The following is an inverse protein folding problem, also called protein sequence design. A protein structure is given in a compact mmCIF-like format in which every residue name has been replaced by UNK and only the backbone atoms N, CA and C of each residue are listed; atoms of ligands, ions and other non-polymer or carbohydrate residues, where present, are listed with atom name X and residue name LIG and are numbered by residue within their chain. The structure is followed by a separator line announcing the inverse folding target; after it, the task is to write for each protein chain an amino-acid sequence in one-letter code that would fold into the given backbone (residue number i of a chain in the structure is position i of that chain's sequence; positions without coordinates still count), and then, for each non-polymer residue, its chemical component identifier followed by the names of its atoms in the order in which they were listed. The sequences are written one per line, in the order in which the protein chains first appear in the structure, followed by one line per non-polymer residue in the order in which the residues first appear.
data_IF_863621387421
#
_entry.id   IF_863621387421
#
_cell.length_a   1.000
_cell.length_b   1.000
_cell.length_c   1.000
_cell.angle_alpha   90.00
_cell.angle_beta   90.00
_cell.angle_gamma   90.00
#
_symmetry.space_group_name_H-M   'P 1'
#
loop_
_entity.id
_entity.type
_entity.pdbx_description
1 polymer ?
#
# COMPACT_ATOMS: atom_id res chain seq x y z
N UNK A 1 12.07 -50.69 -0.91
CA UNK A 1 11.50 -49.33 -0.79
C UNK A 1 12.57 -49.02 0.45
N UNK A 2 13.20 -48.17 1.02
CA UNK A 2 13.36 -46.50 0.39
C UNK A 2 14.72 -46.40 -0.14
N UNK A 3 14.73 -45.26 -1.06
CA UNK A 3 15.43 -44.70 -1.88
C UNK A 3 15.63 -43.58 -1.51
N UNK A 4 16.57 -42.79 -0.31
CA UNK A 4 17.03 -41.34 0.29
C UNK A 4 17.63 -40.92 -1.28
N UNK A 5 16.89 -40.00 -1.69
CA UNK A 5 17.54 -39.17 -2.35
C UNK A 5 17.99 -38.11 -1.71
N UNK A 6 19.64 -38.13 -1.80
CA UNK A 6 20.37 -36.95 -0.63
C UNK A 6 19.86 -35.84 -1.91
N UNK A 7 19.16 -34.77 -1.59
CA UNK A 7 19.68 -33.44 -2.45
C UNK A 7 20.43 -32.88 -2.35
N UNK A 8 21.44 -32.28 -2.45
CA UNK A 8 22.60 -31.51 -2.20
C UNK A 8 21.82 -30.05 -1.94
N UNK A 9 21.83 -29.14 -0.99
CA UNK A 9 21.54 -28.40 -0.99
C UNK A 9 22.90 -27.58 -0.86
N UNK A 10 23.41 -26.82 -2.10
CA UNK A 10 24.41 -26.16 -2.26
C UNK A 10 24.09 -25.10 -2.24
N UNK A 11 24.05 -24.51 -0.56
CA UNK A 11 24.05 -23.28 -0.39
C UNK A 11 25.54 -22.46 -0.58
N UNK A 12 25.18 -22.31 -2.04
CA UNK A 12 26.59 -20.95 -2.21
C UNK A 12 25.65 -19.70 -1.81
N UNK A 13 26.10 -19.20 -0.76
CA UNK A 13 26.81 -17.66 -0.09
C UNK A 13 27.96 -17.32 -0.91
N UNK A 14 27.72 -17.37 -2.21
CA UNK A 14 28.70 -16.23 -2.50
C UNK A 14 28.00 -15.39 -2.51
N UNK A 15 28.63 -14.22 -1.58
CA UNK A 15 28.46 -12.61 -1.71
C UNK A 15 29.25 -12.29 -2.82
N UNK A 16 28.37 -12.79 -4.00
CA UNK A 16 29.29 -11.93 -5.35
C UNK A 16 28.62 -10.63 -4.79
N UNK A 17 29.53 -9.56 -5.07
CA UNK A 17 29.29 -7.70 -4.87
C UNK A 17 28.11 -7.75 -5.56
N UNK A 18 27.04 -7.37 -5.99
CA UNK A 18 26.61 -7.33 -7.18
C UNK A 18 26.47 -5.92 -7.24
N UNK A 19 26.44 -5.83 -8.15
CA UNK A 19 26.49 -4.52 -8.56
C UNK A 19 25.02 -3.80 -8.52
N UNK A 20 25.35 -2.36 -7.70
CA UNK A 20 24.36 -1.37 -7.98
C UNK A 20 23.11 -1.19 -8.94
N UNK A 21 22.10 -1.55 -9.21
CA UNK A 21 20.95 -1.65 -10.16
C UNK A 21 20.08 -0.51 -10.25
N UNK A 22 20.44 0.16 -10.99
CA UNK A 22 19.00 1.61 -11.35
C UNK A 22 18.09 0.89 -11.58
N UNK A 23 16.65 1.26 -11.14
CA UNK A 23 15.81 0.55 -11.94
C UNK A 23 14.92 2.14 -12.41
N UNK A 24 15.14 2.21 -13.38
CA UNK A 24 15.15 3.39 -14.66
C UNK A 24 13.74 2.79 -15.61
N UNK A 25 12.56 3.79 -15.21
CA UNK A 25 11.71 3.72 -16.11
C UNK A 25 12.58 4.16 -17.78
N UNK A 26 11.84 2.96 -18.90
CA UNK A 26 12.17 2.93 -20.27
C UNK A 26 11.15 3.39 -21.30
N UNK A 27 10.10 4.73 -20.43
CA UNK A 27 8.88 4.95 -21.32
C UNK A 27 9.24 5.71 -23.11
N UNK A 28 8.28 5.78 -23.76
CA UNK A 28 7.58 6.67 -24.86
C UNK A 28 6.44 7.69 -24.11
N UNK A 29 6.38 8.50 -24.91
CA UNK A 29 4.97 9.26 -25.53
C UNK A 29 3.91 8.14 -25.99
N UNK A 30 2.95 7.91 -25.83
CA UNK A 30 1.75 7.18 -26.10
C UNK A 30 2.01 5.73 -25.92
N UNK A 31 2.99 5.39 -24.92
CA UNK A 31 3.27 4.17 -24.29
C UNK A 31 1.82 4.12 -23.54
N UNK A 32 1.27 2.69 -23.91
CA UNK A 32 0.27 2.19 -22.55
C UNK A 32 0.51 1.13 -22.07
N UNK A 33 -0.14 0.54 -20.74
CA UNK A 33 -0.60 -0.41 -19.80
C UNK A 33 -1.62 -0.60 -19.13
N UNK A 34 -2.28 -1.90 -19.36
CA UNK A 34 -3.30 -2.19 -18.72
C UNK A 34 -2.66 -3.66 -17.53
N UNK A 35 -2.99 -2.95 -16.54
CA UNK A 35 -2.20 -4.55 -14.97
C UNK A 35 -3.80 -5.09 -14.35
N UNK A 36 -3.94 -5.97 -14.75
CA UNK A 36 -5.28 -6.73 -13.71
C UNK A 36 -4.40 -6.55 -12.10
N UNK A 37 -5.22 -6.10 -11.36
CA UNK A 37 -4.99 -6.32 -9.58
C UNK A 37 -5.89 -7.20 -9.69
N UNK A 38 -5.36 -8.18 -8.91
CA UNK A 38 -6.22 -9.34 -7.64
C UNK A 38 -5.68 -9.16 -6.39
N UNK A 39 -6.36 -9.36 -5.18
CA UNK A 39 -6.43 -9.80 -4.26
C UNK A 39 -7.03 -10.25 -3.06
N UNK A 40 -6.20 -11.19 -2.14
CA UNK A 40 -7.58 -12.22 -1.23
C UNK A 40 -6.89 -11.52 -0.19
N UNK A 41 -7.73 -10.61 0.85
CA UNK A 41 -7.74 -10.03 2.12
C UNK A 41 -8.63 -10.80 2.99
N UNK A 42 -7.99 -11.36 4.03
CA UNK A 42 -8.60 -12.10 5.38
C UNK A 42 -8.15 -11.22 6.49
N UNK A 43 -9.43 -10.93 7.33
CA UNK A 43 -9.81 -10.07 8.17
C UNK A 43 -10.03 -10.85 9.90
N UNK A 44 -9.35 -11.23 10.51
CA UNK A 44 -9.23 -12.17 11.77
C UNK A 44 -9.92 -11.11 12.43
N UNK A 45 -10.78 -10.94 13.45
CA UNK A 45 -10.79 -9.92 15.15
C UNK A 45 -11.08 -10.95 16.19
N UNK A 46 -10.56 -10.94 16.79
CA UNK A 46 -10.52 -11.50 17.97
C UNK A 46 -11.90 -10.90 18.70
N UNK A 47 -12.79 -9.96 19.03
CA UNK A 47 -14.12 -9.96 19.18
C UNK A 47 -14.92 -10.33 18.33
N UNK A 48 -15.20 -10.57 17.05
CA UNK A 48 -15.75 -11.41 16.13
C UNK A 48 -15.77 -13.21 16.44
N UNK A 49 -14.82 -13.54 16.63
CA UNK A 49 -14.74 -14.66 16.66
C UNK A 49 -14.90 -15.83 15.26
N UNK A 50 -14.53 -14.93 14.02
CA UNK A 50 -14.53 -15.26 12.70
C UNK A 50 -13.92 -14.86 11.92
N UNK A 51 -12.82 -15.47 11.08
CA UNK A 51 -12.31 -14.74 9.66
C UNK A 51 -13.36 -13.94 8.73
N UNK A 52 -13.58 -13.12 8.79
CA UNK A 52 -14.08 -12.38 7.29
C UNK A 52 -13.06 -12.35 6.10
N UNK A 53 -13.64 -12.40 4.91
CA UNK A 53 -12.80 -12.63 3.91
C UNK A 53 -13.37 -12.07 2.83
N UNK A 54 -12.68 -10.88 1.95
CA UNK A 54 -12.85 -10.01 0.59
C UNK A 54 -11.68 -10.51 -0.28
N UNK A 55 -12.58 -11.11 -1.35
CA UNK A 55 -11.35 -11.01 -2.62
C UNK A 55 -11.81 -9.31 -3.68
N UNK A 56 -10.76 -8.95 -4.28
CA UNK A 56 -10.71 -7.94 -4.49
C UNK A 56 -10.36 -7.64 -6.08
N UNK A 57 -10.67 -7.27 -6.99
CA UNK A 57 -10.20 -7.42 -8.65
C UNK A 57 -10.08 -5.76 -8.56
N UNK A 58 -9.57 -5.28 -9.54
CA UNK A 58 -9.50 -3.77 -10.61
C UNK A 58 -8.29 -4.00 -11.45
N UNK A 59 -8.39 -2.91 -12.13
CA UNK A 59 -7.25 -2.65 -13.25
C UNK A 59 -6.40 -1.45 -12.53
N UNK A 60 -5.10 -1.43 -13.35
CA UNK A 60 -4.28 0.14 -13.19
C UNK A 60 -3.98 0.35 -14.75
N UNK A 61 -4.88 1.16 -15.40
CA UNK A 61 -4.15 1.92 -16.39
C UNK A 61 -3.01 2.64 -16.12
N UNK A 62 -1.97 2.72 -17.40
CA UNK A 62 -0.80 3.62 -17.03
C UNK A 62 -0.88 4.17 -18.34
N UNK A 63 -1.22 5.12 -18.80
CA UNK A 63 -0.53 6.09 -20.41
C UNK A 63 0.35 7.10 -20.06
N UNK A 64 1.40 6.84 -20.78
CA UNK A 64 2.85 7.87 -21.00
C UNK A 64 2.09 9.44 -21.86
N UNK A 65 1.49 9.86 -21.54
CA UNK A 65 1.24 11.08 -22.19
C UNK A 65 2.21 12.20 -22.33
N UNK A 66 3.60 12.12 -21.91
CA UNK A 66 4.84 13.13 -22.33
C UNK A 66 5.95 12.31 -21.53
N UNK A 67 7.01 12.44 -22.80
CA UNK A 67 8.56 11.80 -22.46
C UNK A 67 9.63 12.56 -22.98
N UNK A 68 10.43 12.80 -21.77
CA UNK A 68 11.36 13.88 -22.55
C UNK A 68 12.67 13.48 -21.68
N UNK A 69 13.97 14.10 -22.07
CA UNK A 69 15.02 14.34 -20.93
C UNK A 69 14.68 14.47 -19.59
N UNK A 70 13.83 15.22 -19.04
CA UNK A 70 13.83 15.68 -17.36
C UNK A 70 12.91 14.61 -17.12
N UNK A 71 12.07 13.87 -17.80
CA UNK A 71 11.13 13.25 -17.07
C UNK A 71 9.59 12.86 -17.99
N UNK A 72 8.86 12.38 -17.32
CA UNK A 72 7.57 11.43 -17.98
C UNK A 72 6.19 12.31 -17.30
N UNK A 73 5.52 12.73 -18.48
CA UNK A 73 3.53 12.86 -17.37
C UNK A 73 3.00 11.65 -17.92
N UNK A 74 2.86 10.94 -16.95
CA UNK A 74 2.06 9.62 -16.55
C UNK A 74 0.50 10.07 -16.04
N UNK A 75 -0.07 9.33 -16.72
CA UNK A 75 -1.66 9.19 -16.33
C UNK A 75 -1.62 7.65 -15.38
N UNK A 76 -2.30 7.60 -13.91
CA UNK A 76 -2.36 6.70 -13.69
C UNK A 76 -3.85 6.30 -13.24
N UNK A 77 -4.49 5.47 -13.62
CA UNK A 77 -6.14 5.13 -13.72
C UNK A 77 -6.60 4.07 -13.02
N UNK A 78 -7.07 3.95 -11.89
CA UNK A 78 -7.36 2.89 -11.44
C UNK A 78 -8.88 2.55 -11.66
N UNK A 79 -9.96 1.47 -12.21
CA UNK A 79 -10.87 0.99 -12.57
C UNK A 79 -11.50 -0.30 -12.52
N UNK A 80 -12.43 -0.23 -13.00
CA UNK A 80 -13.13 -2.13 -12.61
C UNK A 80 -12.92 -2.66 -11.27
N UNK A 81 -13.18 -1.49 -10.35
CA UNK A 81 -13.03 -2.50 -9.04
C UNK A 81 -14.26 -2.66 -8.57
N UNK A 82 -14.01 -4.40 -8.31
CA UNK A 82 -15.02 -4.93 -7.51
C UNK A 82 -14.69 -5.89 -6.30
N UNK A 83 -15.40 -5.85 -5.65
CA UNK A 83 -15.63 -6.98 -4.52
C UNK A 83 -16.06 -7.49 -4.21
N UNK A 84 -15.41 -9.09 -3.94
CA UNK A 84 -17.18 -10.31 -3.83
C UNK A 84 -16.30 -10.78 -2.08
N UNK A 85 -17.42 -10.91 -1.70
CA UNK A 85 -17.33 -11.51 -0.07
C UNK A 85 -17.70 -9.91 1.28
N UNK A 86 -16.55 -9.96 2.16
CA UNK A 86 -17.11 -8.69 3.27
C UNK A 86 -16.51 -7.39 2.77
N UNK A 87 -17.51 -6.34 2.13
CA UNK A 87 -17.01 -5.31 1.95
C UNK A 87 -15.97 -4.34 3.41
N UNK A 88 -16.49 -4.53 4.27
CA UNK A 88 -15.86 -3.87 5.93
C UNK A 88 -14.54 -4.66 5.67
N UNK A 89 -14.11 -5.89 5.16
CA UNK A 89 -12.51 -6.11 5.11
C UNK A 89 -12.11 -5.41 5.00
N UNK A 90 -12.08 -4.81 3.42
CA UNK A 90 -11.29 -4.21 2.61
C UNK A 90 -11.02 -2.70 3.13
N UNK A 91 -12.37 -2.13 3.93
CA UNK A 91 -12.26 -0.74 4.45
C UNK A 91 -11.18 -1.01 5.44
N UNK A 92 -11.34 -1.90 6.53
CA UNK A 92 -10.12 -2.00 7.10
C UNK A 92 -9.16 -2.50 7.16
N UNK A 93 -9.04 -3.21 6.06
CA UNK A 93 -7.37 -3.59 5.53
C UNK A 93 -6.55 -2.08 5.15
N UNK A 94 -7.45 -1.03 4.81
CA UNK A 94 -6.75 0.15 4.33
C UNK A 94 -7.05 0.35 2.75
N UNK A 95 -7.82 -0.80 2.05
CA UNK A 95 -8.47 -0.69 0.60
C UNK A 95 -9.33 0.78 0.12
N UNK A 96 -9.91 1.28 1.56
CA UNK A 96 -10.53 2.46 1.38
C UNK A 96 -10.49 3.29 0.28
N UNK A 97 -9.05 3.82 0.16
CA UNK A 97 -8.26 4.67 -0.68
C UNK A 97 -8.18 4.11 -2.04
N UNK A 98 -8.28 2.88 -2.40
CA UNK A 98 -8.56 1.93 -4.03
C UNK A 98 -10.05 2.45 -3.99
N UNK A 99 -10.91 2.19 -3.68
CA UNK A 99 -12.49 2.67 -3.70
C UNK A 99 -12.61 4.33 -4.18
N UNK A 100 -12.21 4.83 -3.43
CA UNK A 100 -11.90 6.68 -3.37
C UNK A 100 -11.02 6.84 -4.84
N UNK A 101 -10.07 6.08 -5.40
CA UNK A 101 -8.92 6.33 -6.58
C UNK A 101 -9.71 6.10 -7.63
N UNK A 102 -10.68 5.02 -7.70
CA UNK A 102 -11.60 4.46 -8.93
C UNK A 102 -12.12 4.94 -9.46
N UNK A 103 -11.56 5.32 -10.70
CA UNK A 103 -12.47 5.90 -11.86
C UNK A 103 -11.81 7.58 -12.09
N UNK A 104 -10.96 7.67 -11.01
CA UNK A 104 -10.31 9.36 -10.45
C UNK A 104 -8.63 9.09 -11.85
N UNK A 105 -8.23 9.85 -12.65
CA UNK A 105 -7.52 10.40 -13.00
C UNK A 105 -6.43 10.84 -12.53
N UNK A 106 -4.97 10.29 -12.30
CA UNK A 106 -4.29 10.56 -11.67
C UNK A 106 -3.15 10.72 -12.13
N UNK A 107 -2.71 12.17 -12.53
CA UNK A 107 -1.85 12.54 -13.47
C UNK A 107 -0.37 13.07 -12.76
N UNK A 108 0.78 12.73 -12.66
CA UNK A 108 2.10 12.64 -12.09
C UNK A 108 3.12 13.01 -13.32
N UNK A 109 3.62 13.99 -12.67
CA UNK A 109 4.89 14.28 -13.11
C UNK A 109 6.38 13.56 -12.16
N UNK A 110 6.78 12.57 -13.43
CA UNK A 110 8.29 12.19 -12.52
C UNK A 110 9.44 12.48 -12.77
N UNK A 111 10.27 12.59 -12.04
CA UNK A 111 12.18 12.63 -12.89
C UNK A 111 12.15 11.85 -13.88
N UNK A 112 13.63 11.95 -14.47
CA UNK A 112 14.13 11.09 -15.86
C UNK A 112 14.38 9.79 -15.75
N UNK A 113 14.02 9.07 -14.20
CA UNK A 113 14.18 7.81 -13.93
C UNK A 113 12.89 6.90 -13.46
N UNK A 114 11.77 7.62 -13.77
CA UNK A 114 10.19 7.53 -13.54
C UNK A 114 10.02 7.79 -11.71
N UNK A 115 10.52 7.97 -11.13
CA UNK A 115 9.94 8.01 -9.41
C UNK A 115 9.22 9.55 -9.01
N UNK A 116 8.03 9.04 -9.12
CA UNK A 116 7.00 10.08 -8.85
C UNK A 116 7.10 11.28 -8.06
N UNK A 117 6.89 12.47 -8.62
CA UNK A 117 7.51 13.69 -7.89
C UNK A 117 6.14 14.67 -7.94
N UNK A 118 6.01 14.87 -8.82
CA UNK A 118 4.36 15.99 -8.52
C UNK A 118 2.68 15.21 -8.78
N UNK A 119 2.14 15.48 -8.11
CA UNK A 119 0.77 15.08 -8.88
C UNK A 119 0.58 16.15 -9.59
N UNK A 120 0.43 16.66 -10.70
CA UNK A 120 -0.46 17.72 -11.01
C UNK A 120 -1.71 18.31 -11.57
N UNK A 121 -2.79 17.19 -11.34
CA UNK A 121 -4.18 17.47 -11.11
C UNK A 121 -4.51 17.25 -9.46
N UNK A 122 -3.82 17.91 -8.29
CA UNK A 122 -4.41 17.42 -7.35
C UNK A 122 -5.32 17.72 -6.90
N UNK A 123 -6.02 19.40 -6.96
CA UNK A 123 -7.19 19.97 -6.54
C UNK A 123 -8.11 19.02 -6.93
N UNK A 124 -8.24 18.59 -7.94
CA UNK A 124 -9.31 17.71 -8.90
C UNK A 124 -9.28 15.98 -8.07
N UNK A 125 -8.30 15.91 -7.98
CA UNK A 125 -8.67 14.82 -7.36
C UNK A 125 -8.73 14.80 -6.02
N UNK A 126 -8.25 15.37 -5.11
CA UNK A 126 -8.65 15.93 -4.13
C UNK A 126 -10.05 15.93 -3.54
N UNK A 127 -10.67 16.62 -4.79
CA UNK A 127 -11.73 17.61 -4.42
C UNK A 127 -12.66 16.15 -5.47
N UNK A 128 -12.23 15.33 -5.88
CA UNK A 128 -13.62 13.54 -6.06
C UNK A 128 -13.25 13.14 -4.61
N UNK A 129 -12.28 12.81 -4.31
CA UNK A 129 -11.88 11.93 -3.28
C UNK A 129 -13.23 12.77 -1.98
N UNK A 130 -12.63 13.43 -1.54
CA UNK A 130 -13.75 14.37 -0.77
C UNK A 130 -15.09 14.18 -0.94
N UNK A 131 -15.70 14.31 -2.44
CA UNK A 131 -16.95 14.47 -2.38
C UNK A 131 -17.35 12.84 -2.04
N UNK A 132 -16.66 11.87 -2.18
CA UNK A 132 -16.80 10.57 -2.07
C UNK A 132 -17.08 10.57 -0.92
N UNK A 133 -15.76 10.62 -0.24
CA UNK A 133 -15.44 10.70 1.61
C UNK A 133 -16.61 11.39 2.39
N UNK A 134 -17.10 12.48 2.25
CA UNK A 134 -18.33 13.18 2.35
C UNK A 134 -19.55 12.35 2.87
N UNK A 135 -19.93 11.65 1.50
CA UNK A 135 -21.36 11.00 0.89
C UNK A 135 -21.01 9.70 2.03
N UNK A 136 -19.84 9.32 2.11
CA UNK A 136 -19.93 8.31 2.73
C UNK A 136 -19.91 8.20 4.60
N UNK A 137 -19.24 9.35 5.04
CA UNK A 137 -19.91 9.86 6.05
C UNK A 137 -21.36 9.87 5.94
N UNK A 138 -21.90 11.41 5.86
CA UNK A 138 -23.10 11.27 5.61
C UNK A 138 -24.40 10.18 5.92
N UNK A 139 -23.39 9.26 5.07
CA UNK A 139 -24.24 7.71 5.05
C UNK A 139 -24.46 7.29 6.76
N UNK A 140 -23.19 7.23 6.86
CA UNK A 140 -22.97 6.24 8.26
C UNK A 140 -23.18 7.35 9.29
N UNK A 141 -23.58 8.61 9.37
CA UNK A 141 -24.13 9.49 10.25
C UNK A 141 -25.88 9.29 10.00
N UNK A 142 -26.29 8.69 8.96
CA UNK A 142 -27.58 8.58 8.59
C UNK A 142 -28.27 7.31 9.67
N UNK A 143 -27.31 6.33 8.78
CA UNK A 143 -27.65 4.47 9.23
C UNK A 143 -27.31 5.31 11.10
N UNK A 144 -26.87 5.56 11.67
CA UNK A 144 -26.38 5.88 12.76
C UNK A 144 -26.21 6.99 13.84
N UNK A 145 -27.40 7.88 14.34
CA UNK A 145 -27.33 9.44 14.82
C UNK A 145 -27.20 9.21 15.84
N UNK A 146 -26.78 8.52 16.58
CA UNK A 146 -26.09 7.92 17.53
C UNK A 146 -24.62 8.45 17.92
N UNK A 147 -23.87 8.16 16.75
CA UNK A 147 -22.53 8.26 16.54
C UNK A 147 -22.50 10.58 16.93
N UNK A 148 -23.25 11.57 16.65
CA UNK A 148 -23.57 12.62 16.99
C UNK A 148 -22.74 12.76 17.83
N UNK A 149 -23.76 12.15 19.09
CA UNK A 149 -23.17 12.79 20.29
C UNK A 149 -21.97 11.87 20.96
N UNK A 150 -21.32 11.02 20.31
CA UNK A 150 -19.88 10.66 20.88
C UNK A 150 -18.79 11.31 20.16
N UNK A 151 -18.56 11.62 18.50
CA UNK A 151 -18.14 12.00 17.67
C UNK A 151 -18.63 12.84 16.65
N UNK A 152 -18.38 13.85 16.99
CA UNK A 152 -19.78 14.72 16.18
C UNK A 152 -19.12 14.90 14.50
N UNK A 153 -20.04 14.91 13.37
CA UNK A 153 -19.82 14.97 12.39
C UNK A 153 -18.87 16.06 11.55
N UNK A 154 -18.70 17.20 12.05
CA UNK A 154 -17.60 18.23 11.63
C UNK A 154 -16.29 17.51 12.06
N UNK A 155 -16.32 16.93 12.93
CA UNK A 155 -14.65 15.70 13.31
C UNK A 155 -14.58 15.26 12.23
N UNK A 156 -15.66 14.57 12.12
CA UNK A 156 -14.94 13.31 10.87
C UNK A 156 -14.79 14.25 9.28
N UNK A 157 -15.39 15.46 8.89
CA UNK A 157 -15.28 16.59 8.10
C UNK A 157 -13.63 17.33 8.08
N UNK A 158 -13.49 17.44 9.68
CA UNK A 158 -12.50 18.17 9.31
C UNK A 158 -11.18 17.37 9.16
N UNK A 159 -11.49 16.20 9.65
CA UNK A 159 -10.17 14.95 9.56
C UNK A 159 -10.33 14.28 8.55
N UNK A 160 -11.07 14.12 8.08
CA UNK A 160 -11.02 13.75 6.45
C UNK A 160 -10.27 15.04 5.34
N UNK A 161 -10.56 16.10 5.03
CA UNK A 161 -10.11 17.18 4.74
C UNK A 161 -8.08 17.54 5.33
N UNK A 162 -8.06 17.03 6.47
CA UNK A 162 -6.37 17.21 6.91
C UNK A 162 -5.82 15.73 6.54
N UNK A 163 -6.45 14.85 6.08
CA UNK A 163 -5.72 13.52 5.94
C UNK A 163 -5.82 13.58 4.39
N UNK A 164 -6.89 14.03 2.94
CA UNK A 164 -6.44 13.76 2.03
C UNK A 164 -5.54 14.90 1.56
N UNK A 165 -4.09 14.66 1.44
CA UNK A 165 -3.44 15.32 0.71
C UNK A 165 -2.56 14.98 -0.39
N UNK A 166 -1.70 15.93 -1.55
CA UNK A 166 -0.73 15.52 -2.60
C UNK A 166 0.17 14.15 -1.90
N UNK A 167 0.38 14.44 -1.06
CA UNK A 167 1.63 13.87 -0.17
C UNK A 167 0.89 12.27 0.25
N UNK A 168 -0.31 12.31 1.23
CA UNK A 168 -0.66 11.12 1.37
C UNK A 168 -1.41 10.46 0.05
N UNK A 169 -1.89 10.97 -0.80
CA UNK A 169 -2.30 10.02 -2.01
C UNK A 169 -1.28 9.86 -2.85
N UNK A 170 0.34 10.42 -2.96
CA UNK A 170 1.41 10.04 -3.66
C UNK A 170 1.99 8.80 -3.01
N UNK A 171 2.06 9.05 -1.46
CA UNK A 171 2.50 8.28 -0.65
C UNK A 171 1.97 6.52 -0.96
N UNK A 172 0.66 6.82 -0.44
CA UNK A 172 -0.29 5.49 -1.07
C UNK A 172 0.12 4.98 -2.61
N UNK A 173 0.36 5.54 -3.64
CA UNK A 173 0.25 5.15 -4.87
C UNK A 173 2.02 4.55 -4.65
N UNK A 174 2.89 4.90 -4.03
CA UNK A 174 4.35 4.59 -4.48
C UNK A 174 4.10 3.30 -3.49
N UNK A 175 3.46 2.83 -2.70
CA UNK A 175 3.68 1.53 -1.21
C UNK A 175 2.47 0.88 -2.03
N UNK A 176 1.69 1.02 -3.06
CA UNK A 176 0.60 0.14 -3.46
C UNK A 176 0.35 -0.63 -4.74
N UNK A 177 1.44 0.06 -5.66
CA UNK A 177 1.53 -0.22 -7.21
C UNK A 177 2.45 -0.41 -8.06
N UNK A 178 2.68 -1.17 -8.92
CA UNK A 178 4.07 -1.14 -9.75
C UNK A 178 5.16 0.05 -9.71
N UNK A 179 4.29 1.08 -9.25
CA UNK A 179 6.08 2.27 -9.52
C UNK A 179 7.12 2.74 -8.63
N UNK A 180 6.55 1.87 -7.62
CA UNK A 180 7.08 1.78 -6.20
C UNK A 180 8.82 2.12 -6.44
N UNK A 181 9.28 1.13 -6.69
CA UNK A 181 10.34 0.91 -7.35
C UNK A 181 11.44 1.74 -8.61
N UNK A 182 10.61 2.62 -8.95
CA UNK A 182 11.26 3.77 -10.10
C UNK A 182 11.84 4.58 -9.24
N UNK A 183 13.32 4.72 -10.12
CA UNK A 183 14.32 5.95 -9.55
C UNK A 183 15.15 5.28 -8.34
N UNK A 184 14.64 4.39 -7.45
CA UNK A 184 15.93 3.31 -6.98
C UNK A 184 17.37 2.81 -7.51
N UNK A 185 18.15 3.08 -6.50
CA UNK A 185 19.65 2.59 -7.19
C UNK A 185 19.20 1.06 -5.75
N UNK A 186 19.55 0.08 -6.50
CA UNK A 186 19.41 -1.27 -5.05
C UNK A 186 20.41 -2.21 -5.31
N UNK A 187 20.80 -2.69 -4.47
CA UNK A 187 21.68 -4.06 -4.71
C UNK A 187 21.46 -4.96 -3.60
N UNK A 188 21.55 -6.25 -3.89
CA UNK A 188 21.27 -7.07 -2.55
C UNK A 188 21.70 -6.88 -1.01
N UNK A 189 21.12 -6.73 -0.15
CA UNK A 189 21.36 -6.71 1.29
C UNK A 189 21.52 -4.90 1.65
N UNK A 190 20.52 -4.03 0.40
CA UNK A 190 20.39 -3.08 0.71
C UNK A 190 19.53 -3.02 2.21
N UNK A 191 19.46 -2.08 2.96
CA UNK A 191 18.21 -1.79 3.78
C UNK A 191 17.62 -0.64 3.80
N UNK A 192 16.86 0.30 3.87
CA UNK A 192 15.78 1.53 4.12
C UNK A 192 14.93 1.63 5.29
N UNK A 193 14.98 2.11 5.82
CA UNK A 193 13.94 2.49 7.19
C UNK A 193 12.48 3.50 6.03
N UNK A 194 11.62 2.47 6.28
CA UNK A 194 10.09 3.42 6.04
C UNK A 194 9.11 3.40 6.57
N UNK A 195 8.24 4.57 6.41
CA UNK A 195 6.77 4.21 7.07
C UNK A 195 5.89 3.66 6.29
N UNK A 196 4.98 2.72 5.92
CA UNK A 196 4.29 1.58 5.45
C UNK A 196 2.80 1.94 6.10
N UNK A 197 1.96 2.75 5.73
CA UNK A 197 0.19 3.61 6.26
C UNK A 197 0.62 3.35 7.79
N UNK A 198 1.38 4.63 8.46
CA UNK A 198 2.25 5.52 9.50
C UNK A 198 2.40 3.88 10.24
N UNK A 199 3.27 3.13 9.90
CA UNK A 199 3.43 1.81 10.59
C UNK A 199 5.40 1.88 10.33
N UNK A 200 6.46 2.28 11.32
CA UNK A 200 7.85 2.41 11.53
C UNK A 200 7.73 0.98 10.75
N UNK A 201 8.98 0.95 9.54
CA UNK A 201 9.22 -0.80 9.34
C UNK A 201 10.61 -0.09 8.56
N UNK A 202 11.69 -1.54 8.44
CA UNK A 202 12.90 -1.54 7.70
C UNK A 202 12.23 -2.41 6.90
N UNK A 203 12.76 -2.29 5.52
CA UNK A 203 12.59 -2.86 4.09
C UNK A 203 14.07 -3.53 3.57
N UNK A 204 14.37 -5.02 3.70
CA UNK A 204 15.54 -5.03 3.20
C UNK A 204 15.60 -5.46 1.65
N UNK A 205 16.58 -5.82 0.49
CA UNK A 205 16.21 -5.94 -0.82
C UNK A 205 16.96 -6.99 -1.01
N UNK A 206 16.48 -7.98 -1.99
CA UNK A 206 17.38 -8.89 -2.84
C UNK A 206 17.15 -8.64 -4.31
N UNK A 207 18.21 -8.47 -5.49
CA UNK A 207 18.40 -7.91 -6.37
C UNK A 207 19.29 -9.22 -7.31
N UNK A 208 18.05 -9.57 -7.88
CA UNK A 208 18.66 -10.87 -8.62
C UNK A 208 18.00 -10.16 -10.14
N UNK A 209 18.61 -11.60 -11.36
CA UNK A 209 18.59 -11.41 -12.66
C UNK A 209 18.28 -12.86 -13.37
N UNK A 210 17.10 -13.12 -12.98
CA UNK A 210 16.89 -14.64 -13.43
C UNK A 210 16.10 -14.83 -14.67
N UNK A 211 17.10 -15.73 -15.61
CA UNK A 211 17.09 -15.96 -17.15
C UNK A 211 16.92 -14.42 -17.79
N UNK A 212 17.64 -13.66 -17.37
CA UNK A 212 17.98 -12.39 -18.26
C UNK A 212 16.53 -10.82 -17.68
N UNK A 213 15.62 -11.66 -17.09
CA UNK A 213 14.90 -10.32 -16.18
C UNK A 213 15.29 -10.39 -14.30
N UNK A 214 14.94 -9.03 -14.91
CA UNK A 214 15.41 -8.14 -13.39
C UNK A 214 14.46 -8.94 -12.45
N UNK A 215 14.42 -9.08 -11.12
CA UNK A 215 13.82 -9.00 -10.17
C UNK A 215 14.44 -8.40 -8.54
N UNK A 216 13.41 -8.19 -8.32
CA UNK A 216 13.52 -7.55 -6.93
C UNK A 216 12.49 -7.98 -6.00
N UNK A 217 13.19 -8.41 -4.57
CA UNK A 217 12.46 -8.44 -3.72
C UNK A 217 12.58 -8.03 -2.36
N UNK A 218 11.39 -7.24 -2.28
CA UNK A 218 11.88 -6.59 -0.79
C UNK A 218 11.02 -7.01 0.23
N UNK A 219 11.63 -7.36 1.65
CA UNK A 219 11.21 -8.04 2.84
C UNK A 219 11.09 -7.04 3.59
N UNK A 220 9.92 -6.67 3.97
CA UNK A 220 9.44 -5.10 4.92
C UNK A 220 9.18 -6.15 6.19
N UNK A 221 9.37 -5.26 7.58
CA UNK A 221 9.23 -6.05 8.88
C UNK A 221 9.11 -4.45 9.84
N UNK A 222 8.38 -4.67 10.58
CA UNK A 222 7.50 -3.52 11.47
C UNK A 222 9.04 -3.82 12.94
N UNK A 223 9.54 -2.48 13.04
CA UNK A 223 10.49 -2.00 13.71
C UNK A 223 9.59 -1.06 15.09
N UNK A 224 9.06 -1.09 15.00
CA UNK A 224 8.05 -0.29 16.46
C UNK A 224 8.45 -0.21 17.85
N UNK A 225 8.45 0.42 18.38
CA UNK A 225 8.63 0.53 19.98
C UNK A 225 7.35 0.54 20.67
N UNK A 226 7.59 0.55 21.81
CA UNK A 226 6.07 0.24 22.46
C UNK A 226 5.55 2.47 22.09
N UNK A 227 6.44 3.20 22.52
CA UNK A 227 5.91 4.28 22.35
C UNK A 227 5.34 4.87 21.16
N UNK A 228 6.03 4.27 19.98
CA UNK A 228 5.77 4.10 18.62
C UNK A 228 4.41 3.61 18.54
N UNK A 229 4.05 2.33 19.00
CA UNK A 229 2.92 2.18 19.02
C UNK A 229 1.75 3.07 19.46
N UNK A 230 1.85 3.72 20.84
CA UNK A 230 0.85 4.61 21.56
C UNK A 230 0.88 6.13 20.45
N UNK A 231 1.64 6.27 19.96
CA UNK A 231 2.19 7.36 19.51
C UNK A 231 1.14 7.15 18.03
N UNK A 232 1.12 5.91 17.44
CA UNK A 232 0.40 5.39 16.19
C UNK A 232 -0.94 5.26 16.29
N UNK A 233 -1.78 4.94 17.58
CA UNK A 233 -3.01 4.21 18.11
C UNK A 233 -3.60 5.99 18.34
N UNK A 234 -3.01 6.87 18.70
CA UNK A 234 -3.42 7.75 18.78
C UNK A 234 -3.57 9.26 18.30
N UNK A 235 -2.40 9.02 16.83
CA UNK A 235 -2.04 9.39 15.33
C UNK A 235 -4.08 8.79 15.04
N UNK A 236 -3.56 7.63 14.53
CA UNK A 236 -5.14 7.14 14.02
C UNK A 236 -6.53 7.63 14.72
N UNK A 237 -6.80 7.42 15.80
CA UNK A 237 -7.42 7.98 16.69
C UNK A 237 -8.16 10.03 16.42
N UNK A 238 -7.08 10.49 16.05
CA UNK A 238 -7.09 11.73 15.64
C UNK A 238 -7.36 11.85 14.10
N UNK A 239 -6.95 11.24 13.61
CA UNK A 239 -6.94 10.87 12.04
C UNK A 239 -8.57 10.80 11.60
N UNK A 240 -9.66 9.98 12.91
CA UNK A 240 -10.80 9.88 13.05
C UNK A 240 -11.79 10.59 13.30
N UNK A 241 -11.30 12.04 13.67
CA UNK A 241 -11.67 12.95 14.51
C UNK A 241 -12.01 12.90 16.04
N UNK A 242 -11.39 11.76 16.27
CA UNK A 242 -11.29 11.87 18.30
C UNK A 242 -10.74 13.19 18.71
N UNK A 243 -11.51 13.49 19.49
CA UNK A 243 -10.74 14.50 19.93
C UNK A 243 -10.04 14.00 21.39
N UNK A 244 -9.44 15.31 21.86
CA UNK A 244 -8.66 15.19 23.42
C UNK A 244 -9.13 14.24 24.30
N UNK A 245 -10.37 13.96 24.76
CA UNK A 245 -10.88 13.24 25.92
C UNK A 245 -10.84 12.16 25.37
N UNK A 246 -11.28 11.59 24.09
CA UNK A 246 -10.93 10.24 23.64
C UNK A 246 -9.69 10.11 23.71
N UNK A 247 -9.16 10.67 23.46
CA UNK A 247 -6.94 10.24 23.69
C UNK A 247 -7.05 9.96 24.78
N UNK A 248 -7.16 10.70 25.94
CA UNK A 248 -7.20 10.66 27.11
C UNK A 248 -7.76 9.29 27.77
N UNK A 249 -8.73 8.77 27.48
CA UNK A 249 -9.01 7.37 28.00
C UNK A 249 -8.37 6.53 27.00
N UNK A 250 -7.16 6.13 26.10
CA UNK A 250 -6.75 5.30 25.68
C UNK A 250 -4.86 5.50 26.60
N UNK A 251 -4.67 6.43 26.70
CA UNK A 251 -3.81 6.69 27.84
C UNK A 251 -3.57 6.53 29.29
N UNK A 252 -5.46 6.75 29.76
CA UNK A 252 -5.38 6.21 31.15
C UNK A 252 -5.58 4.56 31.42
N UNK A 253 -6.03 3.85 30.57
CA UNK A 253 -6.17 2.54 30.07
C UNK A 253 -4.82 2.05 29.60
N UNK A 254 -4.10 2.64 29.17
CA UNK A 254 -2.95 2.03 28.58
C UNK A 254 -2.43 0.46 29.15
N UNK A 255 -2.54 0.33 30.04
CA UNK A 255 -2.15 -0.61 31.22
C UNK A 255 -2.58 -2.09 30.86
N UNK A 256 -4.25 -1.79 30.89
CA UNK A 256 -5.51 -3.01 30.24
C UNK A 256 -5.03 -3.20 28.76
N UNK A 257 -4.71 -2.35 28.39
CA UNK A 257 -4.49 -2.54 26.88
C UNK A 257 -3.13 -3.51 26.68
N UNK A 258 -2.13 -3.19 27.29
CA UNK A 258 -1.26 -3.70 27.16
C UNK A 258 -1.26 -5.30 27.54
N UNK A 259 -1.91 -5.50 28.75
CA UNK A 259 -2.26 -6.88 29.56
C UNK A 259 -3.50 -7.86 28.44
N UNK A 260 -3.80 -7.20 27.74
CA UNK A 260 -4.66 -7.47 26.15
C UNK A 260 -3.94 -8.04 25.35
N UNK A 261 -2.58 -7.61 25.27
CA UNK A 261 -1.99 -7.77 24.14
C UNK A 261 -1.97 -6.54 22.79
N UNK A 262 -2.96 -5.49 23.14
CA UNK A 262 -3.49 -4.77 22.19
C UNK A 262 -2.81 -3.62 22.08
N UNK A 263 -1.59 -3.21 22.56
CA UNK A 263 -0.37 -2.62 22.72
C UNK A 263 0.86 -2.91 21.65
N UNK A 264 0.48 -4.18 20.89
CA UNK A 264 1.43 -4.46 20.00
C UNK A 264 1.05 -4.57 18.40
N UNK A 265 1.96 -3.91 17.56
CA UNK A 265 1.96 -3.83 16.13
C UNK A 265 3.12 -4.76 15.13
N UNK A 266 2.17 -5.84 15.36
CA UNK A 266 3.92 -6.48 14.02
C UNK A 266 2.91 -6.49 12.50
N UNK A 267 4.16 -5.74 11.46
CA UNK A 267 3.89 -5.83 9.88
C UNK A 267 5.09 -6.83 9.56
N UNK A 268 4.69 -7.77 8.35
CA UNK A 268 5.91 -8.40 7.42
C UNK A 268 5.62 -9.04 6.09
N UNK A 269 5.86 -8.30 5.43
CA UNK A 269 5.39 -8.04 3.73
C UNK A 269 6.70 -8.85 3.56
N UNK A 270 6.24 -9.45 2.13
CA UNK A 270 7.20 -9.54 0.67
C UNK A 270 6.94 -9.42 0.05
N UNK A 271 7.50 -8.05 -0.89
CA UNK A 271 7.24 -7.67 -2.09
C UNK A 271 8.17 -8.26 -3.52
N UNK A 272 7.43 -8.68 -4.23
CA UNK A 272 8.68 -9.20 -5.33
C UNK A 272 7.83 -8.42 -6.82
N UNK A 273 8.92 -8.31 -7.43
CA UNK A 273 8.82 -7.64 -9.16
C UNK A 273 9.50 -8.01 -9.90
N UNK A 274 8.92 -8.86 -10.63
CA UNK A 274 9.30 -8.70 -12.01
C UNK A 274 9.70 -7.90 -13.08
N UNK A 275 10.35 -7.52 -13.70
CA UNK A 275 10.75 -6.55 -14.84
C UNK A 275 10.90 -6.85 -15.96
N UNK A 276 9.91 -6.56 -17.27
CA UNK A 276 10.61 -6.77 -18.73
C UNK A 276 12.00 -6.47 -19.06
N UNK A 277 12.09 -6.96 -20.05
CA UNK A 277 14.17 -6.31 -20.50
C UNK A 277 13.32 -5.07 -21.25
N UNK A 278 12.13 -4.28 -21.21
CA UNK A 278 12.34 -2.62 -21.42
C UNK A 278 12.01 -2.02 -20.15
N UNK A 279 11.89 -2.88 -18.59
CA UNK A 279 12.22 -2.04 -17.72
C UNK A 279 10.61 -1.75 -16.97
N UNK A 280 9.34 -2.13 -17.79
CA UNK A 280 8.48 -2.64 -17.32
C UNK A 280 7.88 -3.34 -16.42
N UNK A 281 7.26 -2.72 -15.33
CA UNK A 281 6.70 -4.17 -14.90
C UNK A 281 6.32 -5.19 -15.18
N UNK A 282 6.46 -6.46 -15.27
CA UNK A 282 5.91 -7.61 -15.67
C UNK A 282 4.90 -8.11 -14.46
N UNK A 283 5.08 -8.36 -13.39
CA UNK A 283 4.06 -8.36 -12.68
C UNK A 283 4.73 -8.01 -11.03
N UNK A 284 4.17 -7.69 -9.66
CA UNK A 284 4.11 -7.15 -8.79
C UNK A 284 3.47 -8.00 -7.92
N UNK A 285 3.71 -8.90 -7.00
CA UNK A 285 3.11 -10.04 -6.01
C UNK A 285 3.78 -9.08 -4.34
N UNK A 286 2.44 -9.26 -3.62
CA UNK A 286 2.62 -9.11 -2.20
C UNK A 286 1.75 -10.24 -1.29
N UNK A 287 2.61 -9.91 -0.37
CA UNK A 287 2.28 -10.97 0.77
C UNK A 287 2.40 -10.81 1.45
N UNK A 288 1.04 -9.52 2.83
CA UNK A 288 1.56 -9.16 4.04
C UNK A 288 1.09 -9.89 5.28
N UNK A 289 1.04 -9.70 6.35
CA UNK A 289 0.42 -9.84 7.70
C UNK A 289 0.75 -8.60 8.68
N UNK A 290 -0.82 -8.45 9.16
CA UNK A 290 -0.48 -7.11 10.53
C UNK A 290 -1.56 -7.81 11.25
N UNK A 291 -0.88 -7.37 12.31
CA UNK A 291 -1.11 -7.43 13.63
C UNK A 291 -1.31 -6.61 14.47
N UNK A 292 -2.85 -6.22 14.85
CA UNK A 292 -2.84 -4.31 15.24
C UNK A 292 -4.21 -5.00 15.76
N UNK A 293 -3.97 -4.02 17.60
CA UNK A 293 -5.55 -4.32 18.29
C UNK A 293 -6.37 -5.41 18.06
N UNK A 294 -5.74 -6.73 18.21
CA UNK A 294 -6.17 -7.81 18.08
C UNK A 294 -7.33 -8.43 17.20
N UNK A 295 -6.82 -7.51 16.31
CA UNK A 295 -7.05 -7.73 14.46
C UNK A 295 -5.71 -8.89 13.93
N UNK A 296 -6.31 -9.86 13.28
CA UNK A 296 -4.74 -10.21 12.02
C UNK A 296 -5.65 -9.66 10.71
N UNK A 297 -4.52 -9.69 10.24
CA UNK A 297 -5.21 -9.00 8.75
C UNK A 297 -4.08 -9.40 8.30
N UNK A 298 -4.32 -10.41 6.82
CA UNK A 298 -3.72 -10.95 5.86
C UNK A 298 -4.23 -10.43 4.72
N UNK A 299 -2.92 -10.31 3.37
CA UNK A 299 -3.41 -9.77 2.17
C UNK A 299 -2.06 -9.98 1.62
N UNK A 300 -3.23 -11.50 0.17
CA UNK A 300 -2.08 -11.55 -0.97
C UNK A 300 -2.66 -10.62 -2.37
N UNK A 301 -1.57 -10.06 -2.72
CA UNK A 301 -2.19 -9.62 -3.44
C UNK A 301 -1.05 -9.49 -4.84
N UNK A 302 -1.60 -9.30 -6.29
CA UNK A 302 -0.87 -9.38 -7.55
C UNK A 302 -1.31 -8.48 -8.38
N UNK A 303 -0.16 -7.21 -9.14
CA UNK A 303 -0.42 -6.54 -9.85
C UNK A 303 -0.15 -7.38 -11.65
N UNK A 304 -0.76 -7.97 -12.00
CA UNK A 304 -0.28 -8.67 -13.34
C UNK A 304 -0.18 -7.73 -14.68
N UNK A 305 0.73 -7.85 -15.55
CA UNK A 305 0.40 -6.86 -16.76
C UNK A 305 0.10 -7.45 -17.24
N UNK A 306 -1.46 -7.07 -18.31
CA UNK A 306 -2.27 -7.28 -19.18
C UNK A 306 -2.16 -7.03 -20.35
N UNK A 307 -3.18 -6.00 -21.24
CA UNK A 307 -2.54 -5.43 -22.15
C UNK A 307 -1.81 -4.13 -22.72
N UNK A 308 -1.18 -4.27 -23.42
CA UNK A 308 0.02 -2.95 -23.69
C UNK A 308 0.31 -2.79 -24.91
N UNK A 309 0.78 -1.36 -25.50
CA UNK A 309 0.56 -1.18 -26.33
C UNK A 309 2.31 -0.10 -26.24
N UNK A 310 3.44 -0.60 -26.48
CA UNK A 310 4.64 0.01 -26.75
C UNK A 310 5.43 -1.23 -27.28
N UNK A 311 6.98 -0.33 -28.01
CA UNK A 311 7.76 -1.06 -28.32
C UNK A 311 9.00 -1.56 -27.43
#
# INVERSE_FOLDING_TARGET
MKKTFLTFVLLFTAVALQAQTLIKANFNKGDKATYEYTANIDLASMMQGKTLTANVTSKLHVDVKEANAEGYQIELLFSDLKVDGDETTLQQSGGQLLTMLNNVPLLYQTDKNGALKKLLNSEEVIGKMSKMGIAKIDSLYAKNPEIEKVNPKMNMLMALSNMLTEGFITDYIKETTIVSLYGKTLKTGDQENRTIQDVKTTVSYEVNRILGMLTVVGKVKANMSEDDVKSFLIGNLKKMGIGDDGVSQIENNWSQMRAMGMTTISYNATDTYHFTPSFWVNDYTTESRMKLMGMDIKVKGEYKLGEHSWK
#
